data_IF_356743342338
#
_entry.id   IF_356743342338
#
_cell.length_a   1.000
_cell.length_b   1.000
_cell.length_c   1.000
_cell.angle_alpha   90.00
_cell.angle_beta   90.00
_cell.angle_gamma   90.00
#
_symmetry.space_group_name_H-M   'P 1'
#
loop_
_entity.id
_entity.type
_entity.pdbx_description
1 polymer ?
#
# COMPACT_ATOMS: atom_id res chain seq x y z
N UNK A 1 -6.80 17.00 -11.90
CA UNK A 1 -6.61 16.49 -13.76
C UNK A 1 -5.40 14.79 -13.49
N UNK A 2 -5.88 14.47 -14.41
CA UNK A 2 -5.54 13.04 -14.24
C UNK A 2 -4.04 12.81 -15.03
N UNK A 3 -3.17 12.73 -14.97
CA UNK A 3 -1.60 11.98 -15.67
C UNK A 3 -2.08 10.90 -16.35
N UNK A 4 -1.96 10.90 -17.52
CA UNK A 4 -2.09 10.03 -19.10
C UNK A 4 -0.43 9.25 -18.90
N UNK A 5 -0.76 7.97 -19.28
CA UNK A 5 0.16 7.51 -19.74
C UNK A 5 0.97 8.16 -20.89
N UNK A 6 1.14 8.49 -21.72
CA UNK A 6 1.69 9.10 -22.35
C UNK A 6 2.40 10.60 -21.65
N UNK A 7 1.63 10.92 -21.19
CA UNK A 7 2.60 12.07 -20.34
C UNK A 7 3.38 11.31 -19.42
N UNK A 8 3.28 10.23 -18.52
CA UNK A 8 4.77 9.76 -17.48
C UNK A 8 5.78 9.27 -18.56
N UNK A 9 5.39 9.22 -20.11
CA UNK A 9 6.32 9.15 -20.85
C UNK A 9 6.99 10.37 -21.36
N UNK A 10 6.64 11.06 -21.49
CA UNK A 10 6.96 13.03 -21.70
C UNK A 10 8.10 13.23 -20.14
N UNK A 11 6.91 13.12 -19.33
CA UNK A 11 7.75 13.47 -17.87
C UNK A 11 8.93 12.76 -17.76
N UNK A 12 9.15 11.36 -18.21
CA UNK A 12 10.43 10.61 -17.84
C UNK A 12 11.32 11.52 -18.97
N UNK A 13 10.89 11.86 -19.85
CA UNK A 13 11.91 12.09 -20.89
C UNK A 13 12.65 13.52 -20.43
N UNK A 14 11.80 14.36 -19.43
CA UNK A 14 11.94 15.77 -19.34
C UNK A 14 12.95 15.81 -18.50
N UNK A 15 12.73 14.71 -17.25
CA UNK A 15 13.45 14.28 -15.93
C UNK A 15 14.89 14.32 -16.76
N UNK A 16 14.70 13.13 -17.17
CA UNK A 16 16.53 12.46 -18.19
C UNK A 16 17.53 13.41 -18.84
N UNK A 17 16.50 14.79 -19.24
CA UNK A 17 17.10 15.63 -20.02
C UNK A 17 18.27 16.54 -18.47
N UNK A 18 16.90 17.13 -17.66
CA UNK A 18 17.47 17.90 -16.68
C UNK A 18 17.91 17.47 -15.54
N UNK A 19 17.72 16.48 -15.07
CA UNK A 19 18.62 15.48 -13.99
C UNK A 19 20.43 15.97 -13.86
N UNK A 20 20.86 15.94 -14.58
CA UNK A 20 22.07 16.20 -15.17
C UNK A 20 22.80 18.01 -15.57
N UNK A 21 21.38 18.56 -15.56
CA UNK A 21 22.27 20.30 -15.96
C UNK A 21 21.06 20.91 -15.17
N UNK A 22 20.29 20.74 -13.70
CA UNK A 22 20.08 21.42 -13.18
C UNK A 22 20.82 21.96 -11.75
N UNK A 23 21.07 23.04 -11.33
CA UNK A 23 20.98 23.27 -10.34
C UNK A 23 21.03 22.60 -9.02
N UNK A 24 19.67 22.23 -8.89
CA UNK A 24 18.99 21.35 -7.77
C UNK A 24 19.28 19.95 -8.14
N UNK A 25 19.03 19.39 -7.12
CA UNK A 25 18.88 17.98 -6.87
C UNK A 25 17.66 17.37 -7.65
N UNK A 26 17.51 17.04 -8.94
CA UNK A 26 15.71 16.28 -9.28
C UNK A 26 15.85 14.81 -9.20
N UNK A 27 14.67 14.76 -7.87
CA UNK A 27 14.55 13.09 -7.99
C UNK A 27 13.37 12.42 -8.68
N UNK A 28 13.28 11.58 -9.82
CA UNK A 28 12.29 10.56 -10.12
C UNK A 28 11.55 9.66 -9.77
N UNK A 29 10.58 9.51 -8.56
CA UNK A 29 10.12 8.52 -8.21
C UNK A 29 8.69 7.97 -8.79
N UNK A 30 9.13 7.39 -9.99
CA UNK A 30 8.03 6.69 -10.76
C UNK A 30 7.21 6.03 -9.69
N UNK A 31 5.51 5.98 -9.66
CA UNK A 31 4.46 5.21 -8.81
C UNK A 31 4.95 3.68 -8.88
N UNK A 32 4.43 3.17 -8.72
CA UNK A 32 4.73 1.46 -8.69
C UNK A 32 4.33 1.39 -9.92
N UNK A 33 5.09 0.38 -10.59
CA UNK A 33 4.26 0.13 -11.99
C UNK A 33 3.17 -1.31 -11.50
N UNK A 34 2.30 -1.19 -12.46
CA UNK A 34 1.46 -2.33 -12.49
C UNK A 34 1.90 -3.98 -12.53
N UNK A 35 2.96 -4.07 -13.04
CA UNK A 35 4.06 -4.66 -13.30
C UNK A 35 4.59 -5.48 -12.23
N UNK A 36 5.10 -4.65 -11.18
CA UNK A 36 5.66 -5.07 -9.87
C UNK A 36 5.52 -6.87 -9.53
N UNK A 37 4.24 -7.29 -9.54
CA UNK A 37 3.71 -8.54 -9.30
C UNK A 37 3.91 -9.69 -10.08
N UNK A 38 4.24 -9.01 -11.76
CA UNK A 38 4.53 -9.88 -12.89
C UNK A 38 5.47 -10.90 -12.76
N UNK A 39 5.54 -11.95 -12.43
CA UNK A 39 6.49 -12.90 -12.60
C UNK A 39 6.87 -12.94 -14.15
N UNK A 40 8.12 -12.95 -14.81
CA UNK A 40 8.66 -13.61 -16.35
C UNK A 40 7.91 -15.03 -16.49
N UNK A 41 7.71 -15.80 -15.52
CA UNK A 41 7.49 -17.21 -16.37
C UNK A 41 5.84 -17.51 -14.99
N UNK A 42 5.02 -16.45 -14.78
CA UNK A 42 3.73 -16.73 -14.80
C UNK A 42 3.28 -16.91 -13.23
N UNK A 43 4.71 -17.26 -12.34
CA UNK A 43 4.43 -17.29 -11.13
C UNK A 43 4.95 -16.10 -10.31
N UNK A 44 3.94 -15.88 -9.17
CA UNK A 44 3.59 -14.86 -8.37
C UNK A 44 4.60 -14.57 -7.39
N UNK A 45 6.21 -14.71 -7.83
CA UNK A 45 7.33 -13.92 -7.46
C UNK A 45 7.56 -12.67 -6.79
N UNK A 46 7.38 -12.46 -5.46
CA UNK A 46 6.43 -11.41 -4.83
C UNK A 46 8.16 -10.60 -4.50
N UNK A 47 8.30 -9.79 -5.25
CA UNK A 47 9.82 -8.33 -5.08
C UNK A 47 8.99 -7.53 -4.98
N UNK A 48 8.02 -6.96 -4.14
CA UNK A 48 7.13 -6.31 -3.60
C UNK A 48 7.66 -4.96 -2.59
N UNK A 49 6.52 -4.33 -2.86
CA UNK A 49 7.31 -2.90 -1.97
C UNK A 49 7.25 -2.65 -0.65
N UNK A 50 7.51 -3.77 -0.06
CA UNK A 50 7.70 -4.02 1.35
C UNK A 50 6.84 -2.63 2.17
N UNK A 51 5.95 -3.04 2.31
CA UNK A 51 4.75 -1.90 2.99
C UNK A 51 5.62 -1.75 4.38
N UNK A 52 5.87 -1.35 5.23
CA UNK A 52 6.65 -0.88 6.63
C UNK A 52 5.23 -0.71 7.50
N UNK A 53 4.11 -0.05 7.12
CA UNK A 53 2.66 0.17 7.82
C UNK A 53 2.80 -1.01 8.60
N UNK A 54 2.25 -0.15 10.28
CA UNK A 54 1.56 -1.47 11.20
C UNK A 54 3.04 -2.66 11.55
N UNK A 55 3.83 -2.24 11.22
CA UNK A 55 4.66 -3.62 11.99
C UNK A 55 6.12 -3.29 12.05
N UNK A 56 6.85 -1.95 10.83
CA UNK A 56 8.02 -1.39 11.68
C UNK A 56 7.52 0.27 12.18
N UNK A 57 6.62 0.76 11.15
CA UNK A 57 6.19 2.10 11.42
C UNK A 57 4.69 2.70 12.01
N UNK A 58 4.16 3.83 12.85
CA UNK A 58 3.60 3.99 12.89
C UNK A 58 3.87 5.56 12.78
N UNK A 59 2.18 6.77 12.25
CA UNK A 59 2.53 7.48 12.38
C UNK A 59 1.73 8.58 13.17
N UNK A 60 2.49 9.45 14.04
CA UNK A 60 1.15 10.36 15.22
C UNK A 60 0.91 11.72 14.40
N UNK A 61 -0.32 11.63 14.60
CA UNK A 61 -1.67 12.79 13.86
C UNK A 61 -0.88 14.06 14.79
N UNK A 62 -1.20 15.43 14.32
CA UNK A 62 -1.23 16.64 15.21
C UNK A 62 -2.11 16.57 16.16
N UNK A 63 -3.51 15.55 16.29
CA UNK A 63 -4.37 15.89 17.13
C UNK A 63 -4.07 14.51 18.30
N UNK A 64 -2.92 13.93 17.93
CA UNK A 64 -2.96 12.71 19.33
C UNK A 64 -2.78 11.49 18.33
N UNK A 65 -3.80 11.23 17.81
CA UNK A 65 -4.19 10.10 17.07
C UNK A 65 -3.30 9.20 16.75
N UNK A 66 -2.89 7.63 16.51
CA UNK A 66 -1.95 7.58 15.53
C UNK A 66 -2.82 6.43 14.16
N UNK A 67 -1.94 6.37 13.01
CA UNK A 67 -2.44 5.65 12.46
C UNK A 67 -1.03 4.62 11.50
N UNK A 68 -1.53 4.13 10.75
CA UNK A 68 -0.43 2.90 10.61
C UNK A 68 0.26 3.55 8.99
N UNK A 69 0.00 4.86 8.43
CA UNK A 69 0.26 5.42 7.40
C UNK A 69 -0.15 6.92 6.93
N UNK A 70 0.46 7.66 6.77
CA UNK A 70 0.41 9.29 6.86
C UNK A 70 -0.94 9.32 5.71
N UNK A 71 -0.58 8.56 4.64
CA UNK A 71 -1.83 8.46 3.63
C UNK A 71 -3.07 8.31 3.82
N UNK A 72 -3.49 7.16 5.38
CA UNK A 72 -4.63 6.98 5.86
C UNK A 72 -5.10 7.54 6.69
N UNK A 73 -4.35 8.77 7.20
CA UNK A 73 -5.02 9.36 8.47
C UNK A 73 -6.60 9.86 8.33
N UNK A 74 -7.40 10.07 7.70
CA UNK A 74 -8.82 10.41 7.70
C UNK A 74 -9.61 9.05 7.78
N UNK A 75 -9.11 7.56 8.07
CA UNK A 75 -9.40 6.77 7.80
C UNK A 75 -9.83 6.44 9.13
N UNK A 76 -11.14 5.58 9.61
CA UNK A 76 -11.18 5.07 11.21
C UNK A 76 -10.53 3.97 11.39
N UNK A 77 -10.91 3.22 10.33
CA UNK A 77 -10.07 1.84 10.14
C UNK A 77 -8.81 1.92 10.77
N UNK A 78 -7.77 2.57 10.34
CA UNK A 78 -6.55 2.62 10.09
C UNK A 78 -5.78 3.42 11.45
N UNK A 79 -6.65 4.06 12.05
CA UNK A 79 -6.57 4.62 13.76
C UNK A 79 -6.28 3.88 14.37
N UNK A 80 -5.04 3.22 15.04
CA UNK A 80 -4.86 2.36 15.76
C UNK A 80 -4.67 3.23 17.26
N UNK A 81 -4.85 4.30 17.70
CA UNK A 81 -4.55 5.00 19.04
C UNK A 81 -4.74 6.21 18.87
N UNK A 82 -4.52 6.88 20.49
CA UNK A 82 -4.64 8.15 20.57
C UNK A 82 -3.77 8.11 22.21
N UNK A 83 -2.65 9.09 21.45
CA UNK A 83 -1.71 9.39 22.78
C UNK A 83 -1.74 10.13 23.79
N UNK A 84 -3.14 11.07 23.62
CA UNK A 84 -3.54 11.57 24.72
C UNK A 84 -4.51 11.01 25.91
N UNK A 85 -4.30 9.62 25.24
CA UNK A 85 -5.07 8.41 26.23
C UNK A 85 -4.49 7.71 26.63
N UNK A 86 -2.87 7.13 25.92
CA UNK A 86 -2.51 6.08 25.93
C UNK A 86 -1.18 6.16 25.49
N UNK A 87 -0.34 5.90 26.07
CA UNK A 87 1.38 5.41 26.19
C UNK A 87 1.45 5.25 24.19
N UNK A 88 3.05 5.41 23.94
CA UNK A 88 3.59 4.74 22.52
C UNK A 88 3.35 3.74 22.61
N UNK A 89 3.85 2.56 24.00
CA UNK A 89 4.00 0.98 23.88
C UNK A 89 2.65 0.38 23.74
N UNK A 90 1.63 0.66 24.60
CA UNK A 90 0.04 0.43 24.64
C UNK A 90 -0.43 0.49 23.33
N UNK A 91 -0.22 1.85 22.70
CA UNK A 91 -0.77 2.05 21.12
C UNK A 91 -0.66 0.46 20.45
N UNK A 92 0.88 1.03 20.33
CA UNK A 92 1.65 -0.11 19.01
C UNK A 92 1.33 -1.70 20.04
N UNK A 93 0.80 -2.08 20.66
CA UNK A 93 0.94 -3.39 21.23
C UNK A 93 -1.01 -3.51 21.46
N UNK A 94 -1.69 -2.39 21.37
CA UNK A 94 -3.51 -2.36 21.05
C UNK A 94 -3.99 -3.91 20.68
N UNK A 95 -4.88 -3.76 20.89
CA UNK A 95 -5.62 -5.25 19.63
C UNK A 95 -6.28 -5.29 18.74
N UNK A 96 -5.84 -3.53 18.67
CA UNK A 96 -6.51 -2.73 17.15
C UNK A 96 -5.34 -2.96 16.27
N UNK A 97 -3.82 -2.51 16.94
CA UNK A 97 -2.93 -2.87 15.85
C UNK A 97 -2.67 -4.06 15.76
N UNK A 98 -2.49 -5.14 16.68
CA UNK A 98 -2.24 -6.31 16.39
C UNK A 98 -3.28 -7.27 15.84
N UNK A 99 -4.76 -6.39 15.66
CA UNK A 99 -5.55 -7.47 14.94
C UNK A 99 -5.22 -6.87 13.18
N UNK A 100 -4.90 -5.95 12.77
CA UNK A 100 -4.67 -5.23 11.54
C UNK A 100 -3.20 -5.86 11.10
N UNK A 101 -1.87 -6.11 12.17
CA UNK A 101 -1.03 -6.05 11.65
C UNK A 101 -0.98 -8.19 11.41
N UNK A 102 -1.53 -8.80 12.19
CA UNK A 102 -1.86 -10.18 12.48
C UNK A 102 -3.57 -10.79 11.92
N UNK A 103 -3.73 -9.90 11.41
CA UNK A 103 -5.37 -10.95 10.64
C UNK A 103 -4.96 -12.20 9.94
N UNK A 104 -5.89 -13.06 10.37
CA UNK A 104 -5.86 -14.16 10.07
C UNK A 104 -6.13 -14.02 8.57
N UNK A 105 -5.96 -15.27 7.67
CA UNK A 105 -6.03 -16.08 6.39
C UNK A 105 -7.62 -15.91 6.30
N UNK A 106 -8.08 -16.44 7.10
CA UNK A 106 -9.71 -17.14 7.40
C UNK A 106 -10.54 -15.93 7.77
N UNK A 107 -9.89 -14.82 7.80
CA UNK A 107 -10.74 -13.93 8.53
C UNK A 107 -11.26 -12.46 7.19
N UNK A 108 -10.28 -12.59 6.16
CA UNK A 108 -10.67 -11.70 5.26
C UNK A 108 -11.95 -11.98 4.38
N UNK A 109 -12.04 -11.26 4.13
CA UNK A 109 -13.48 -11.20 2.68
C UNK A 109 -13.73 -12.31 1.97
N UNK A 110 -15.07 -13.31 2.13
CA UNK A 110 -15.14 -14.24 0.86
C UNK A 110 -15.25 -14.02 -0.35
N UNK A 111 -15.14 -12.55 -0.49
CA UNK A 111 -14.38 -12.27 -1.88
C UNK A 111 -13.40 -11.46 -2.66
N UNK A 112 -12.72 -11.90 -1.32
CA UNK A 112 -11.51 -11.68 -1.19
C UNK A 112 -10.46 -12.62 -1.73
N UNK A 113 -9.53 -12.33 -2.68
CA UNK A 113 -8.93 -13.78 -3.10
C UNK A 113 -7.91 -13.62 -2.08
N UNK A 114 -7.36 -13.14 -1.33
CA UNK A 114 -6.22 -13.56 0.07
C UNK A 114 -6.90 -14.18 0.79
N UNK A 115 -8.07 -14.56 1.08
CA UNK A 115 -8.57 -15.40 1.57
C UNK A 115 -8.42 -16.59 1.49
N UNK A 116 -8.37 -17.63 0.75
CA UNK A 116 -7.84 -18.37 -0.21
C UNK A 116 -6.42 -18.98 -0.87
N UNK A 117 -5.79 -17.68 -0.60
CA UNK A 117 -4.21 -17.66 -1.63
C UNK A 117 -3.23 -18.66 -0.72
N UNK A 118 -2.70 -19.57 -1.90
CA UNK A 118 -1.46 -20.53 -1.73
C UNK A 118 -0.55 -20.13 -0.94
N UNK A 119 0.03 -18.83 -1.32
CA UNK A 119 1.06 -17.85 -1.37
C UNK A 119 0.75 -16.83 -0.08
N UNK A 120 -0.62 -17.17 0.75
CA UNK A 120 -0.30 -15.81 1.46
C UNK A 120 0.48 -15.22 2.68
N UNK A 121 0.66 -16.52 3.17
CA UNK A 121 2.17 -16.43 4.47
C UNK A 121 3.32 -15.76 4.14
N UNK A 122 3.45 -16.26 2.82
CA UNK A 122 4.98 -15.52 2.07
C UNK A 122 4.84 -14.32 1.68
N UNK A 123 3.59 -13.77 1.06
CA UNK A 123 3.23 -12.64 1.24
C UNK A 123 3.11 -11.84 2.52
N UNK A 124 2.38 -11.66 2.96
CA UNK A 124 2.24 -11.62 4.52
C UNK A 124 3.51 -10.93 5.04
N UNK A 125 4.35 -12.10 5.41
CA UNK A 125 5.94 -12.17 5.32
C UNK A 125 6.80 -10.93 4.74
N UNK A 126 5.99 -10.74 3.33
CA UNK A 126 7.25 -9.70 2.35
C UNK A 126 6.45 -8.36 2.89
N UNK A 127 5.38 -8.34 3.41
CA UNK A 127 4.71 -6.82 4.34
C UNK A 127 4.26 -6.41 2.17
N UNK A 128 3.66 -7.48 1.57
CA UNK A 128 3.09 -6.85 0.07
C UNK A 128 2.29 -5.63 -0.59
N UNK A 129 1.29 -6.11 0.82
CA UNK A 129 -0.14 -5.14 0.66
C UNK A 129 0.12 -4.03 1.00
N UNK A 130 -0.09 -2.67 0.13
CA UNK A 130 -0.42 -1.36 -0.12
C UNK A 130 -2.00 -0.66 0.14
N UNK A 131 -2.37 -0.41 1.90
CA UNK A 131 -3.80 -0.07 2.29
C UNK A 131 -4.17 0.89 1.34
N UNK A 132 -3.47 2.11 1.08
CA UNK A 132 -3.38 3.39 0.18
C UNK A 132 -3.65 2.56 -0.74
N UNK A 133 -3.64 1.73 -1.93
CA UNK A 133 -3.61 1.35 -3.22
C UNK A 133 -4.88 0.74 -3.32
N UNK A 134 -4.61 -0.12 -2.22
CA UNK A 134 -6.30 -0.79 -2.05
C UNK A 134 -7.55 0.01 -2.10
N UNK A 135 -7.46 0.91 -1.22
CA UNK A 135 -8.35 2.05 -0.93
C UNK A 135 -8.76 2.70 -1.91
N UNK A 136 -7.53 3.14 -2.95
CA UNK A 136 -7.72 4.01 -4.24
C UNK A 136 -8.42 3.16 -5.19
N UNK A 137 -8.26 1.79 -5.58
CA UNK A 137 -8.87 1.08 -6.18
C UNK A 137 -10.06 0.40 -6.33
N UNK A 138 -10.24 -0.07 -4.98
CA UNK A 138 -11.61 -0.93 -5.15
C UNK A 138 -12.65 -0.07 -3.86
N UNK A 139 -12.02 1.00 -2.84
CA UNK A 139 -12.99 1.53 -1.82
C UNK A 139 -13.24 0.86 -0.87
N UNK A 140 -13.07 1.31 0.45
CA UNK A 140 -12.83 0.88 1.93
C UNK A 140 -13.43 -0.25 1.90
N UNK A 141 -14.75 -0.43 1.62
CA UNK A 141 -15.73 -1.56 1.58
C UNK A 141 -14.30 -2.83 1.20
N UNK A 142 -13.66 -2.87 0.71
CA UNK A 142 -12.45 -3.80 0.08
C UNK A 142 -11.26 -3.69 0.49
N UNK A 143 -11.54 -3.07 1.68
CA UNK A 143 -9.65 -2.82 1.77
C UNK A 143 -8.63 -4.20 2.29
N UNK A 144 -9.49 -5.00 2.84
CA UNK A 144 -8.74 -6.13 2.62
C UNK A 144 -8.35 -6.84 1.58
N UNK A 145 -8.55 -6.61 -0.02
CA UNK A 145 -8.23 -7.38 -0.96
C UNK A 145 -6.97 -6.94 -1.40
N UNK A 146 -7.19 -8.22 -2.19
CA UNK A 146 -4.79 -8.18 -2.77
C UNK A 146 -4.63 -6.62 -3.24
N UNK A 147 -3.24 -6.35 -3.19
CA UNK A 147 -2.96 -4.64 -4.09
C UNK A 147 -2.97 -4.90 -5.12
N UNK A 148 -3.48 -4.05 -5.88
CA UNK A 148 -3.55 -3.67 -7.17
C UNK A 148 -2.39 -4.63 -7.98
N UNK A 149 -1.38 -4.31 -7.51
CA UNK A 149 -0.46 -5.00 -8.43
C UNK A 149 0.05 -6.49 -8.01
N UNK A 150 -1.07 -7.55 -7.15
CA UNK A 150 -0.62 -8.47 -7.31
C UNK A 150 -1.62 -9.33 -8.48
N UNK A 151 -0.78 -10.46 -8.93
CA UNK A 151 -1.48 -11.04 -9.92
C UNK A 151 -2.83 -11.83 -10.08
N UNK A 152 -3.25 -12.17 -8.28
CA UNK A 152 -4.68 -12.40 -8.21
C UNK A 152 -5.58 -11.09 -7.78
N UNK A 153 -5.08 -9.98 -8.24
CA UNK A 153 -5.95 -9.01 -7.94
C UNK A 153 -7.10 -9.06 -8.96
N UNK A 154 -8.25 -8.35 -8.67
CA UNK A 154 -9.76 -8.39 -9.20
C UNK A 154 -9.33 -7.65 -11.00
N UNK A 155 -9.37 -8.09 -11.53
CA UNK A 155 -9.25 -6.99 -13.28
C UNK A 155 -9.87 -6.36 -13.50
N UNK A 156 -11.02 -5.87 -12.78
CA UNK A 156 -12.11 -4.66 -13.00
C UNK A 156 -11.29 -3.54 -12.59
N UNK A 157 -10.03 -3.08 -12.70
CA UNK A 157 -8.91 -2.52 -12.17
C UNK A 157 -9.14 -1.01 -13.04
N UNK A 158 -9.95 -0.28 -12.83
CA UNK A 158 -9.65 1.28 -14.06
C UNK A 158 -8.76 1.82 -13.95
N UNK A 159 -8.35 1.37 -15.35
CA UNK A 159 -6.79 1.86 -15.89
C UNK A 159 -6.40 3.22 -15.40
N UNK A 160 -7.16 4.02 -14.21
CA UNK A 160 -6.40 5.24 -13.91
C UNK A 160 -5.91 4.68 -12.27
N UNK A 161 -4.94 3.92 -11.79
CA UNK A 161 -4.54 4.01 -11.21
C UNK A 161 -3.47 4.72 -10.79
N UNK A 162 -2.27 5.48 -11.67
CA UNK A 162 -1.73 6.11 -11.66
C UNK A 162 -2.18 7.60 -11.10
N UNK A 163 -2.33 7.81 -10.05
CA UNK A 163 -2.48 9.01 -9.24
C UNK A 163 -1.69 9.17 -8.02
#
# INVERSE_FOLDING_TARGET
>A
MRIQKDDIEKIQKWFEEKQHNSKLEITWSPGHSMDFFKSKNGSCEFNGGRCSANTIHMFILPDGKVTICEQLYWKDRFIIGDLRKNNISEVWNSDRALALANMPQGEYSPDSACRNCDIFDKCKKNMNSCYTNILKVYGEEHWDYPDPRCAKAPRNISENIYV
#
